data_IF_766481001569
#
_entry.id   IF_766481001569
#
_cell.length_a   1.000
_cell.length_b   1.000
_cell.length_c   1.000
_cell.angle_alpha   90.00
_cell.angle_beta   90.00
_cell.angle_gamma   90.00
#
_symmetry.space_group_name_H-M   'P 1'
#
loop_
_entity.id
_entity.type
_entity.pdbx_description
1 polymer ?
#
# COMPACT_ATOMS: atom_id res chain seq x y z
N UNK A 1 5.90 1.28 -25.70
CA UNK A 1 6.82 1.59 -24.41
C UNK A 1 7.80 0.37 -23.93
N UNK A 2 9.26 1.29 -24.19
CA UNK A 2 10.09 0.30 -23.07
C UNK A 2 9.96 0.52 -21.65
N UNK A 3 10.76 0.08 -20.69
CA UNK A 3 10.94 0.08 -19.39
C UNK A 3 11.36 1.49 -18.85
N UNK A 4 12.28 2.32 -20.09
CA UNK A 4 12.32 3.75 -19.59
C UNK A 4 11.76 4.55 -19.98
N UNK A 5 10.81 4.46 -21.65
CA UNK A 5 10.09 5.77 -21.69
C UNK A 5 8.76 5.32 -20.55
N UNK A 6 8.18 3.84 -20.25
CA UNK A 6 7.29 3.82 -19.21
C UNK A 6 7.94 4.73 -17.77
N UNK A 7 8.92 4.59 -17.39
CA UNK A 7 9.22 5.07 -15.79
C UNK A 7 8.86 7.08 -16.62
N UNK A 8 9.37 7.47 -17.46
CA UNK A 8 9.61 8.97 -17.64
C UNK A 8 8.35 9.31 -17.67
N UNK A 9 7.12 8.21 -17.97
CA UNK A 9 6.01 8.78 -18.07
C UNK A 9 5.17 8.90 -17.10
N UNK A 10 5.59 8.23 -15.94
CA UNK A 10 4.72 8.27 -14.73
C UNK A 10 5.94 9.34 -14.10
N UNK A 11 6.77 9.25 -14.29
CA UNK A 11 7.19 10.84 -13.61
C UNK A 11 6.59 12.23 -14.31
N UNK A 12 6.57 12.10 -15.12
CA UNK A 12 6.07 13.14 -16.20
C UNK A 12 4.14 13.24 -15.69
N UNK A 13 3.81 12.38 -15.59
CA UNK A 13 2.62 12.41 -14.81
C UNK A 13 2.67 13.15 -13.61
N UNK A 14 3.22 12.70 -12.81
CA UNK A 14 3.59 12.85 -11.34
C UNK A 14 3.99 14.98 -11.39
N UNK A 15 4.90 15.40 -12.35
CA UNK A 15 5.61 16.54 -12.24
C UNK A 15 4.22 17.35 -13.30
N UNK A 16 3.10 16.70 -13.58
CA UNK A 16 2.62 17.60 -14.22
C UNK A 16 1.49 17.92 -12.68
N UNK A 17 0.79 16.83 -12.20
CA UNK A 17 0.16 16.94 -11.12
C UNK A 17 0.81 18.11 -9.94
N UNK A 18 1.93 17.77 -9.58
CA UNK A 18 2.59 18.39 -8.59
C UNK A 18 2.59 20.26 -9.40
N UNK A 19 2.52 20.24 -10.75
CA UNK A 19 2.91 21.72 -10.98
C UNK A 19 1.03 22.47 -10.64
N UNK A 20 0.47 21.17 -10.74
CA UNK A 20 -1.14 22.05 -10.36
C UNK A 20 -1.53 21.71 -8.80
N UNK A 21 -0.64 21.96 -8.10
CA UNK A 21 -0.67 21.56 -6.74
C UNK A 21 -1.43 20.76 -6.07
N UNK A 22 -1.16 19.76 -6.81
CA UNK A 22 -1.37 18.24 -6.50
C UNK A 22 -0.39 17.36 -5.52
N UNK A 23 -0.72 17.18 -4.75
CA UNK A 23 0.00 16.29 -3.73
C UNK A 23 -0.10 14.37 -3.87
N UNK A 24 0.80 14.36 -4.30
CA UNK A 24 1.24 12.63 -5.04
C UNK A 24 2.47 12.14 -5.26
N UNK A 25 3.02 10.97 -4.89
CA UNK A 25 3.92 10.09 -5.11
C UNK A 25 3.90 8.79 -5.76
N UNK A 26 5.12 8.51 -6.46
CA UNK A 26 5.26 6.75 -6.91
C UNK A 26 5.34 5.96 -5.89
N UNK A 27 4.75 4.91 -5.50
CA UNK A 27 5.25 3.70 -4.74
C UNK A 27 5.53 2.65 -4.99
N UNK A 28 5.32 2.05 -4.37
CA UNK A 28 5.07 0.16 -4.53
C UNK A 28 6.61 -0.20 -5.39
N UNK A 29 6.28 -1.34 -6.50
CA UNK A 29 7.37 -1.63 -7.08
C UNK A 29 8.47 -0.72 -7.86
N UNK A 30 7.74 0.80 -8.44
CA UNK A 30 8.34 1.46 -9.24
C UNK A 30 9.42 2.22 -8.53
N UNK A 31 9.24 2.63 -7.39
CA UNK A 31 9.78 3.14 -6.34
C UNK A 31 10.81 2.00 -5.78
N UNK A 32 10.81 0.74 -5.58
CA UNK A 32 11.77 -0.03 -5.51
C UNK A 32 13.05 -0.33 -6.26
N UNK A 33 12.60 0.56 -7.74
CA UNK A 33 13.40 0.12 -9.03
C UNK A 33 14.00 1.83 -8.93
N UNK A 34 13.47 2.77 -8.71
CA UNK A 34 14.18 3.88 -8.09
C UNK A 34 15.07 3.32 -7.35
N UNK A 35 14.91 3.06 -6.22
CA UNK A 35 15.61 3.18 -4.78
C UNK A 35 16.34 1.83 -5.16
N UNK A 36 17.17 1.28 -6.20
CA UNK A 36 17.87 0.36 -6.46
C UNK A 36 17.81 -1.45 -5.76
N UNK A 37 16.81 -1.34 -5.25
CA UNK A 37 16.23 -2.62 -4.84
C UNK A 37 15.84 -3.45 -5.94
N UNK A 38 14.71 -2.94 -7.07
CA UNK A 38 14.53 -3.98 -8.29
C UNK A 38 15.42 -3.39 -9.74
N UNK A 39 14.95 -4.44 -10.33
CA UNK A 39 15.86 -4.00 -11.24
C UNK A 39 14.66 -3.28 -12.65
N UNK A 40 13.28 -4.18 -12.22
CA UNK A 40 12.16 -3.49 -13.17
C UNK A 40 11.14 -3.64 -12.80
N UNK A 41 9.92 -2.78 -13.32
CA UNK A 41 8.80 -3.01 -13.39
C UNK A 41 7.77 -2.71 -14.20
N UNK A 42 6.62 -2.92 -14.49
CA UNK A 42 5.72 -2.37 -15.53
C UNK A 42 4.26 -2.08 -14.68
N UNK A 43 4.24 -2.01 -13.37
CA UNK A 43 2.87 -1.57 -12.86
C UNK A 43 3.81 0.10 -12.34
N UNK A 44 2.49 0.84 -11.85
CA UNK A 44 2.73 2.37 -11.01
C UNK A 44 1.58 2.07 -9.81
N UNK A 45 2.24 2.04 -8.54
CA UNK A 45 1.35 2.40 -7.35
C UNK A 45 1.92 4.20 -7.63
N UNK A 46 0.33 4.92 -7.30
CA UNK A 46 0.73 6.44 -7.32
C UNK A 46 -0.40 6.81 -5.61
N UNK A 47 0.24 7.09 -4.72
CA UNK A 47 -0.50 7.38 -3.02
C UNK A 47 -0.57 8.98 -4.06
N UNK A 48 -1.86 9.36 -3.95
CA UNK A 48 -2.42 10.99 -4.19
C UNK A 48 -3.24 11.25 -3.15
N UNK A 49 -3.18 12.66 -3.08
CA UNK A 49 -4.42 12.80 -1.52
C UNK A 49 -5.81 12.60 -2.16
N UNK A 50 -6.72 12.73 -1.10
CA UNK A 50 -8.14 12.01 -1.75
C UNK A 50 -8.65 13.72 -2.06
N UNK A 51 -7.90 14.92 -1.42
CA UNK A 51 -8.60 16.34 -1.76
C UNK A 51 -7.80 16.91 -3.02
N UNK A 52 -7.26 15.82 -4.17
CA UNK A 52 -7.05 16.09 -4.88
C UNK A 52 -7.34 15.06 -6.18
N UNK A 53 -8.09 14.21 -5.97
CA UNK A 53 -8.71 13.42 -6.72
C UNK A 53 -9.75 14.19 -8.19
N UNK A 54 -10.08 15.13 -8.19
CA UNK A 54 -10.60 15.86 -9.02
C UNK A 54 -9.59 16.25 -10.12
N UNK A 55 -8.24 16.75 -10.02
CA UNK A 55 -7.35 16.99 -10.42
C UNK A 55 -6.26 16.03 -11.36
N UNK A 56 -6.52 15.01 -10.62
CA UNK A 56 -6.15 13.23 -11.08
C UNK A 56 -7.11 13.29 -11.94
N UNK A 57 -8.10 12.98 -11.96
CA UNK A 57 -9.23 12.82 -12.85
C UNK A 57 -9.03 13.46 -14.00
N UNK A 58 -9.05 15.35 -13.89
CA UNK A 58 -8.99 15.57 -15.15
C UNK A 58 -7.77 15.81 -15.60
N UNK A 59 -7.09 15.06 -15.44
CA UNK A 59 -5.17 15.15 -15.85
C UNK A 59 -5.17 13.38 -16.59
N UNK A 60 -6.02 12.55 -16.20
CA UNK A 60 -5.75 11.48 -16.60
C UNK A 60 -7.13 11.36 -18.07
N UNK A 61 -8.15 12.19 -17.74
CA UNK A 61 -9.10 12.07 -18.98
C UNK A 61 -8.24 12.85 -20.26
N UNK A 62 -7.22 13.58 -20.38
CA UNK A 62 -6.43 14.17 -21.15
C UNK A 62 -5.23 13.49 -21.84
N UNK A 63 -4.72 12.32 -20.52
CA UNK A 63 -3.51 11.83 -20.82
C UNK A 63 -3.72 10.01 -22.04
N UNK A 64 -2.96 10.57 -23.05
CA UNK A 64 -2.73 9.50 -24.14
C UNK A 64 -1.45 8.28 -23.57
N UNK A 65 -1.66 7.33 -24.04
CA UNK A 65 -0.34 6.56 -24.68
C UNK A 65 -0.66 6.15 -25.73
N UNK A 66 0.52 6.40 -26.76
CA UNK A 66 0.28 6.06 -28.17
C UNK A 66 -1.22 6.13 -28.58
N UNK A 67 -1.76 7.51 -28.68
CA UNK A 67 -3.33 7.80 -28.74
C UNK A 67 -4.80 7.14 -28.32
N UNK A 68 -4.08 5.92 -27.11
CA UNK A 68 -4.91 4.89 -26.60
C UNK A 68 -5.11 6.05 -25.02
N UNK A 69 -6.60 6.11 -25.18
CA UNK A 69 -7.07 6.68 -23.97
C UNK A 69 -7.43 6.15 -22.88
N UNK A 70 -7.21 6.99 -21.50
CA UNK A 70 -7.33 6.71 -19.97
C UNK A 70 -8.47 6.05 -19.61
N UNK A 71 -8.38 4.91 -19.38
CA UNK A 71 -9.61 4.25 -18.62
C UNK A 71 -9.68 3.61 -17.78
N UNK A 72 -11.16 3.00 -16.98
CA UNK A 72 -11.07 2.37 -15.50
C UNK A 72 -10.70 0.72 -15.97
N UNK A 73 -9.89 0.15 -15.03
CA UNK A 73 -9.73 -1.31 -15.59
C UNK A 73 -10.33 -2.22 -15.05
N UNK A 74 -11.33 -2.79 -15.83
CA UNK A 74 -12.66 -3.39 -16.14
C UNK A 74 -13.60 -2.98 -14.82
N UNK A 75 -14.10 -3.83 -14.52
CA UNK A 75 -15.87 -3.66 -13.58
C UNK A 75 -15.60 -3.55 -12.03
N UNK A 76 -14.02 -3.78 -11.72
CA UNK A 76 -13.87 -4.10 -10.25
C UNK A 76 -13.47 -3.17 -9.40
N UNK A 77 -12.57 -1.81 -10.51
CA UNK A 77 -12.13 -0.49 -9.72
C UNK A 77 -13.56 0.13 -8.57
N UNK A 78 -13.61 0.85 -7.68
CA UNK A 78 -14.29 1.62 -6.99
C UNK A 78 -13.54 2.75 -7.91
N UNK A 79 -14.47 3.68 -7.76
CA UNK A 79 -14.62 5.33 -8.12
C UNK A 79 -13.04 6.04 -7.55
N UNK A 80 -12.72 6.72 -8.36
CA UNK A 80 -11.52 7.74 -7.82
C UNK A 80 -11.95 8.78 -6.75
N UNK A 81 -12.73 8.71 -5.96
CA UNK A 81 -13.46 9.64 -4.65
C UNK A 81 -13.29 9.71 -3.43
N UNK A 82 -12.72 10.66 -2.75
CA UNK A 82 -12.51 10.73 -1.30
C UNK A 82 -13.26 9.56 -0.41
N UNK A 83 -14.56 9.45 -0.90
CA UNK A 83 -15.50 8.83 0.62
C UNK A 83 -14.53 7.35 0.26
N UNK A 84 -14.44 6.68 -0.55
CA UNK A 84 -14.47 5.06 -0.22
C UNK A 84 -12.68 5.10 -0.24
N UNK A 85 -11.80 6.37 -0.81
CA UNK A 85 -10.55 5.85 -0.80
C UNK A 85 -9.94 6.07 0.48
N UNK A 86 -10.85 6.75 1.72
CA UNK A 86 -10.71 7.11 3.61
C UNK A 86 -11.10 5.82 3.96
N UNK A 87 -11.94 4.93 3.15
CA UNK A 87 -12.01 3.53 3.27
C UNK A 87 -10.99 2.19 3.35
N UNK A 88 -9.79 2.98 2.40
CA UNK A 88 -8.89 1.99 1.92
C UNK A 88 -9.47 1.45 0.90
N UNK A 89 -10.28 2.30 0.17
CA UNK A 89 -10.35 1.36 -1.62
C UNK A 89 -9.30 2.08 -2.33
N UNK A 90 -9.64 1.39 -3.30
CA UNK A 90 -8.05 1.93 -4.81
C UNK A 90 -9.13 1.90 -6.03
N UNK A 91 -8.55 2.81 -6.67
CA UNK A 91 -8.77 2.70 -8.36
C UNK A 91 -7.78 2.52 -8.84
N UNK A 92 -8.15 2.12 -9.79
CA UNK A 92 -7.31 1.22 -11.31
C UNK A 92 -7.29 1.40 -12.40
N UNK A 93 -6.73 2.31 -13.00
CA UNK A 93 -6.57 2.69 -14.74
C UNK A 93 -5.69 1.94 -15.33
N UNK A 94 -5.80 1.85 -16.49
CA UNK A 94 -5.20 1.52 -17.72
C UNK A 94 -5.06 2.35 -18.90
N UNK A 95 -4.13 2.25 -19.93
CA UNK A 95 -4.24 2.39 -20.69
C UNK A 95 -3.95 1.11 -22.04
N UNK A 96 -4.45 0.77 -22.77
CA UNK A 96 -4.69 -0.08 -23.40
C UNK A 96 -3.99 -0.20 -25.05
N UNK A 97 -2.72 0.43 -24.67
CA UNK A 97 -2.10 0.74 -25.68
C UNK A 97 -1.30 -0.40 -26.47
N UNK A 98 -1.21 -0.33 -28.03
CA UNK A 98 -0.68 -1.29 -28.83
C UNK A 98 0.51 -2.12 -28.51
N UNK A 99 1.53 -1.50 -28.16
CA UNK A 99 2.47 -1.99 -27.40
C UNK A 99 2.27 -2.69 -25.75
N UNK A 100 1.22 -2.85 -25.58
CA UNK A 100 1.23 -2.59 -23.94
C UNK A 100 0.43 -2.13 -23.06
N UNK A 101 -0.33 -3.28 -22.14
CA UNK A 101 -1.12 -2.15 -21.28
C UNK A 101 -0.12 -1.22 -20.22
N UNK A 102 -0.35 -0.24 -19.87
CA UNK A 102 0.08 0.43 -19.01
C UNK A 102 -1.02 0.95 -17.79
N UNK A 103 -0.53 0.26 -17.01
CA UNK A 103 -1.53 0.47 -15.59
C UNK A 103 -1.15 1.57 -14.51
N UNK A 104 -1.85 2.44 -14.32
CA UNK A 104 -1.87 2.88 -12.77
C UNK A 104 -3.08 2.86 -11.85
N UNK A 105 -2.07 1.88 -10.50
CA UNK A 105 -2.76 2.13 -9.15
C UNK A 105 -3.10 3.08 -7.98
N UNK A 106 -3.55 3.95 -8.22
CA UNK A 106 -3.99 4.80 -7.04
C UNK A 106 -4.85 4.68 -6.12
N UNK A 107 -4.23 5.12 -4.93
CA UNK A 107 -4.37 5.01 -3.34
C UNK A 107 -4.42 6.18 -2.79
N UNK A 108 -5.41 6.76 -1.81
CA UNK A 108 -5.48 7.87 -0.98
C UNK A 108 -4.67 7.95 0.26
N UNK A 109 -4.66 6.61 0.55
CA UNK A 109 -3.50 6.58 2.31
C UNK A 109 -2.86 5.21 2.04
N UNK A 110 -1.52 5.65 2.44
CA UNK A 110 -0.52 4.64 2.95
C UNK A 110 -1.46 3.69 3.87
N UNK A 111 -1.90 2.31 3.15
CA UNK A 111 -2.87 1.23 4.17
C UNK A 111 -1.99 0.84 4.97
N UNK A 112 -0.73 0.90 5.39
CA UNK A 112 -0.61 0.39 6.44
C UNK A 112 0.59 1.09 7.21
N UNK A 113 0.36 2.04 6.70
CA UNK A 113 1.41 3.53 7.27
C UNK A 113 0.62 3.67 8.44
N UNK A 114 1.88 4.30 9.61
CA UNK A 114 1.11 4.91 10.92
C UNK A 114 1.62 6.50 10.92
N UNK A 115 1.75 6.92 9.46
CA UNK A 115 1.89 8.12 9.55
C UNK A 115 1.71 8.95 8.21
N UNK A 116 1.04 10.13 8.26
CA UNK A 116 0.67 10.52 6.89
C UNK A 116 1.98 11.10 5.87
N UNK A 117 2.28 9.97 4.61
CA UNK A 117 2.98 9.81 3.69
C UNK A 117 3.56 11.30 3.33
N UNK A 118 2.25 12.23 3.11
CA UNK A 118 2.77 13.68 2.48
C UNK A 118 3.85 13.96 3.03
N UNK A 119 4.47 13.64 4.26
CA UNK A 119 6.05 14.25 4.61
C UNK A 119 6.59 13.61 4.35
N UNK A 120 6.77 12.22 3.96
CA UNK A 120 7.73 11.66 3.69
C UNK A 120 8.29 11.20 2.27
N UNK A 121 8.47 12.59 1.34
CA UNK A 121 8.92 12.36 0.10
C UNK A 121 9.98 12.59 -0.72
N UNK A 122 10.72 11.32 -1.23
CA UNK A 122 11.81 11.65 -2.26
C UNK A 122 12.01 12.10 -3.43
N UNK A 123 11.75 13.35 -4.00
CA UNK A 123 11.57 13.48 -5.43
C UNK A 123 10.22 13.36 -5.78
N UNK A 124 10.18 12.26 -7.04
CA UNK A 124 8.73 12.10 -7.29
C UNK A 124 8.27 10.84 -6.44
N UNK A 125 8.84 10.39 -5.58
CA UNK A 125 8.56 8.94 -5.00
C UNK A 125 8.00 9.41 -3.51
N UNK A 126 7.52 8.51 -2.90
CA UNK A 126 6.72 8.17 -1.85
C UNK A 126 8.56 7.48 -1.00
N UNK A 127 8.58 8.21 0.10
CA UNK A 127 10.37 7.53 0.67
C UNK A 127 10.03 5.91 0.83
N UNK A 128 11.21 5.89 1.59
CA UNK A 128 11.65 4.13 1.58
C UNK A 128 10.92 3.45 2.79
N UNK A 129 10.39 4.02 3.81
CA UNK A 129 9.70 3.93 4.88
C UNK A 129 8.53 3.75 4.63
N UNK A 130 7.64 4.42 4.22
CA UNK A 130 6.11 4.36 3.36
C UNK A 130 6.26 3.33 2.52
N UNK A 131 7.06 2.84 1.18
CA UNK A 131 7.25 2.08 0.64
C UNK A 131 7.17 0.76 1.26
N UNK A 132 8.13 0.78 2.11
CA UNK A 132 8.28 -0.33 2.79
C UNK A 132 6.91 -0.96 4.11
N UNK A 133 6.16 -0.05 4.15
CA UNK A 133 4.90 0.06 4.79
C UNK A 133 3.97 -0.60 4.26
N UNK A 134 3.96 -0.01 3.14
CA UNK A 134 2.79 -0.49 1.51
C UNK A 134 2.95 -2.23 1.09
N UNK A 135 4.80 -2.51 1.49
CA UNK A 135 4.73 -3.65 0.87
C UNK A 135 4.66 -4.75 2.28
N UNK A 136 4.10 -4.40 3.01
CA UNK A 136 3.64 -5.23 4.41
C UNK A 136 2.49 -5.78 3.83
N UNK A 137 2.50 -6.68 2.66
CA UNK A 137 0.98 -7.68 2.31
C UNK A 137 1.54 -9.06 2.44
N UNK A 138 0.51 -9.74 2.36
CA UNK A 138 -0.17 -11.07 2.50
C UNK A 138 0.75 -12.14 1.70
N UNK A 139 1.56 -11.35 0.81
CA UNK A 139 2.43 -11.93 -0.37
C UNK A 139 4.17 -12.21 0.18
N UNK A 140 4.11 -13.58 0.04
CA UNK A 140 5.66 -14.09 0.44
C UNK A 140 7.12 -12.85 -0.42
N UNK A 141 6.67 -12.94 -1.98
CA UNK A 141 7.75 -11.81 -2.67
C UNK A 141 8.02 -10.30 -1.97
N UNK A 142 6.96 -9.75 -1.33
CA UNK A 142 7.09 -8.60 -1.20
C UNK A 142 8.14 -8.29 -0.22
N UNK A 143 8.46 -9.26 1.10
CA UNK A 143 9.17 -9.04 2.27
C UNK A 143 10.31 -9.11 1.93
N UNK A 144 11.20 -9.76 0.70
CA UNK A 144 12.57 -9.60 0.71
C UNK A 144 12.80 -7.48 0.35
N UNK A 145 11.61 -7.27 0.11
CA UNK A 145 12.10 -5.71 -0.72
C UNK A 145 11.69 -4.89 0.62
N UNK A 146 10.81 -5.24 1.69
CA UNK A 146 10.76 -4.60 3.14
C UNK A 146 11.78 -4.86 4.03
N UNK A 147 12.47 -5.76 3.45
CA UNK A 147 13.75 -6.02 4.45
C UNK A 147 15.15 -4.95 3.89
N UNK A 148 15.12 -5.40 2.49
CA UNK A 148 16.21 -4.28 1.68
C UNK A 148 15.91 -2.92 1.96
N UNK A 149 14.46 -2.60 2.02
CA UNK A 149 14.16 -0.75 1.89
C UNK A 149 14.79 -0.27 3.71
N UNK A 150 14.72 -1.42 4.56
CA UNK A 150 14.62 -1.17 5.45
C UNK A 150 16.55 -1.09 5.85
N UNK A 151 17.31 -1.96 5.49
CA UNK A 151 18.47 -2.22 5.99
C UNK A 151 19.33 -0.79 4.95
N UNK A 152 18.66 -0.31 3.74
CA UNK A 152 19.34 1.17 3.18
C UNK A 152 18.88 2.08 3.58
N UNK A 153 17.96 1.99 4.57
CA UNK A 153 17.15 3.59 5.44
C UNK A 153 18.35 3.31 6.43
N UNK A 154 18.80 2.10 7.48
CA UNK A 154 19.67 2.13 8.29
C UNK A 154 21.20 2.89 7.73
N UNK A 155 21.61 2.46 6.56
CA UNK A 155 22.68 2.83 6.09
C UNK A 155 22.92 4.10 5.84
N UNK A 156 21.35 5.34 5.39
CA UNK A 156 21.28 6.11 5.47
C UNK A 156 21.33 7.10 6.74
N UNK A 157 21.17 6.49 7.87
CA UNK A 157 21.16 7.34 9.10
C UNK A 157 19.71 7.04 9.53
N UNK A 158 18.98 6.66 8.76
CA UNK A 158 17.10 6.62 9.17
C UNK A 158 16.81 5.37 10.42
N UNK A 159 16.63 5.81 11.69
CA UNK A 159 16.14 4.80 12.62
C UNK A 159 15.30 3.98 12.00
N UNK A 160 14.01 4.48 11.30
CA UNK A 160 12.84 3.94 10.87
C UNK A 160 12.98 2.36 9.98
N UNK A 161 14.12 2.45 9.97
CA UNK A 161 14.56 0.95 9.03
C UNK A 161 14.66 0.16 9.64
N UNK A 162 14.95 0.10 11.17
CA UNK A 162 14.64 -1.29 12.07
C UNK A 162 13.41 -1.42 12.41
N UNK A 163 12.37 -0.54 11.74
CA UNK A 163 10.75 -1.31 11.94
C UNK A 163 10.06 -2.57 10.68
N UNK A 164 11.51 -2.68 9.64
CA UNK A 164 11.43 -2.91 8.38
C UNK A 164 12.33 -4.48 8.24
N UNK A 165 13.08 -4.28 8.94
CA UNK A 165 13.95 -5.76 9.04
C UNK A 165 13.37 -7.14 10.03
N UNK A 166 12.68 -7.71 9.02
CA UNK A 166 12.07 -9.08 9.45
C UNK A 166 13.05 -10.47 9.41
N UNK A 167 13.72 -9.84 8.81
CA UNK A 167 14.93 -11.56 8.70
C UNK A 167 16.51 -11.06 9.55
N UNK A 168 16.45 -12.15 9.97
CA UNK A 168 17.38 -12.78 10.93
C UNK A 168 18.91 -11.66 10.53
N UNK A 169 18.83 -12.39 9.48
CA UNK A 169 20.15 -12.40 9.43
C UNK A 169 20.63 -11.11 8.97
N UNK A 170 19.57 -10.45 8.47
CA UNK A 170 20.14 -8.84 8.00
C UNK A 170 20.01 -7.99 9.42
N UNK A 171 18.77 -8.11 9.94
CA UNK A 171 18.70 -7.59 11.50
C UNK A 171 20.08 -7.61 12.35
N UNK A 172 20.48 -9.19 12.70
CA UNK A 172 21.92 -9.35 13.35
C UNK A 172 22.89 -8.37 12.96
N UNK A 173 23.17 -8.45 11.71
CA UNK A 173 24.09 -7.90 10.47
C UNK A 173 23.61 -6.53 10.93
N UNK A 174 23.14 -5.98 10.79
CA UNK A 174 22.79 -4.32 10.70
C UNK A 174 22.79 -4.07 12.35
N UNK A 175 22.80 -4.78 13.37
CA UNK A 175 23.05 -4.40 15.21
C UNK A 175 24.61 -4.93 15.28
N UNK A 176 25.16 -5.12 14.21
CA UNK A 176 26.59 -4.85 14.37
C UNK A 176 27.45 -3.93 14.07
N UNK A 177 26.95 -3.00 13.46
CA UNK A 177 27.71 -1.75 12.80
C UNK A 177 26.52 -0.46 12.88
N UNK A 178 25.69 -0.71 14.07
CA UNK A 178 24.41 0.45 13.85
C UNK A 178 24.19 0.19 15.19
N UNK A 179 23.95 1.65 16.19
CA UNK A 179 22.73 1.30 17.32
C UNK A 179 21.33 1.64 16.98
N UNK A 180 20.99 0.52 17.87
CA UNK A 180 19.29 1.15 17.50
C UNK A 180 18.43 1.64 18.35
N UNK A 181 17.61 2.60 18.07
CA UNK A 181 17.50 3.07 19.11
C UNK A 181 16.32 2.47 20.16
N UNK A 182 16.70 3.25 21.58
CA UNK A 182 15.67 2.60 22.36
C UNK A 182 13.78 2.60 22.16
N UNK A 183 13.86 3.97 21.24
CA UNK A 183 12.46 4.65 20.63
C UNK A 183 11.94 3.58 19.72
N UNK A 184 12.42 3.00 19.09
CA UNK A 184 12.04 1.70 17.65
C UNK A 184 12.16 0.70 18.77
N UNK A 185 12.69 -0.08 19.89
CA UNK A 185 12.64 -1.12 20.54
C UNK A 185 11.64 -1.32 21.40
N UNK A 186 11.11 0.11 21.66
CA UNK A 186 9.78 -0.04 22.56
C UNK A 186 8.29 -0.25 21.68
N UNK A 187 8.43 0.14 20.01
CA UNK A 187 7.58 0.32 18.88
C UNK A 187 7.57 -1.26 18.34
N UNK A 188 8.97 -2.40 18.46
CA UNK A 188 9.15 -3.61 17.97
C UNK A 188 9.38 -4.40 18.73
N UNK A 189 9.11 -5.06 19.82
CA UNK A 189 9.46 -5.61 21.10
C UNK A 189 10.29 -6.99 20.68
N UNK A 190 10.48 -7.38 19.09
CA UNK A 190 11.33 -8.30 18.74
C UNK A 190 12.75 -8.00 18.61
N UNK A 191 13.02 -6.93 18.67
CA UNK A 191 14.31 -6.21 18.78
C UNK A 191 14.97 -5.85 19.89
N UNK A 192 14.23 -6.00 21.04
CA UNK A 192 15.22 -6.46 22.54
C UNK A 192 15.53 -7.90 22.36
N UNK A 193 14.44 -8.70 22.11
CA UNK A 193 15.15 -10.21 21.83
C UNK A 193 16.58 -10.29 20.77
N UNK A 194 16.75 -8.93 20.00
CA UNK A 194 17.79 -9.46 19.15
C UNK A 194 19.01 -8.72 19.93
N UNK A 195 18.66 -7.32 20.26
CA UNK A 195 19.60 -7.52 21.75
C UNK A 195 20.28 -8.05 23.02
N UNK A 196 19.09 -8.68 23.32
CA UNK A 196 19.94 -9.77 24.25
C UNK A 196 20.48 -11.10 23.40
N UNK A 197 20.16 -10.99 22.49
CA UNK A 197 20.71 -12.39 21.60
C UNK A 197 19.66 -13.77 21.79
N UNK A 198 18.57 -13.45 22.34
CA UNK A 198 17.58 -14.49 22.94
C UNK A 198 17.33 -15.09 21.59
N UNK A 199 17.20 -16.74 22.18
CA UNK A 199 16.93 -17.91 21.57
C UNK A 199 15.37 -17.62 21.02
N UNK A 200 14.22 -17.15 20.92
CA UNK A 200 13.07 -16.84 20.71
C UNK A 200 12.79 -15.69 19.93
N UNK A 201 13.77 -14.82 19.33
CA UNK A 201 13.84 -14.33 18.28
C UNK A 201 13.40 -14.12 16.93
N UNK A 202 13.77 -15.88 16.14
CA UNK A 202 13.47 -16.28 15.06
C UNK A 202 11.99 -16.63 15.21
N UNK A 203 11.17 -17.17 15.99
CA UNK A 203 10.06 -17.68 16.18
C UNK A 203 9.09 -15.52 16.83
N UNK A 204 9.83 -14.81 17.09
CA UNK A 204 9.01 -13.45 17.23
C UNK A 204 9.05 -12.83 15.82
N UNK A 205 10.30 -12.88 15.19
CA UNK A 205 10.23 -12.22 13.53
C UNK A 205 9.13 -13.28 13.10
N UNK A 206 8.67 -13.96 12.70
CA UNK A 206 8.60 -14.67 12.34
C UNK A 206 6.60 -14.15 12.43
N UNK A 207 6.53 -14.16 13.71
CA UNK A 207 5.33 -13.86 14.68
C UNK A 207 4.87 -12.87 14.02
N UNK A 208 5.91 -11.76 14.39
CA UNK A 208 5.50 -10.34 13.61
C UNK A 208 5.23 -10.51 12.09
N UNK A 209 5.88 -11.25 11.28
CA UNK A 209 5.79 -11.20 9.71
C UNK A 209 4.17 -11.85 9.37
N UNK A 210 4.01 -12.73 9.81
CA UNK A 210 2.52 -13.04 10.07
C UNK A 210 1.28 -12.41 10.47
N UNK A 211 1.38 -11.73 11.44
CA UNK A 211 0.22 -10.51 12.28
C UNK A 211 0.06 -9.28 11.15
N UNK A 212 1.41 -9.00 10.43
CA UNK A 212 1.32 -8.09 9.53
C UNK A 212 0.51 -8.54 7.61
N UNK A 213 1.13 -9.96 8.08
CA UNK A 213 0.30 -10.71 6.22
C UNK A 213 -1.70 -11.11 6.37
N UNK A 214 -1.36 -11.41 8.27
CA UNK A 214 -2.97 -11.58 8.17
C UNK A 214 -3.85 -10.14 8.58
N UNK A 215 -3.50 -9.37 9.16
CA UNK A 215 -3.59 -8.15 9.02
C UNK A 215 -4.57 -7.84 7.71
N UNK A 216 -3.44 -7.84 6.66
CA UNK A 216 -3.39 -7.92 5.26
C UNK A 216 -4.69 -8.44 4.64
N UNK A 217 -4.82 -9.68 4.89
CA UNK A 217 -5.29 -10.62 4.97
C UNK A 217 -6.65 -10.84 4.77
N UNK A 218 -6.83 -9.83 5.86
CA UNK A 218 -8.30 -10.31 6.79
C UNK A 218 -9.17 -8.72 6.25
N UNK A 219 -8.09 -7.65 6.24
CA UNK A 219 -9.03 -6.48 5.19
C UNK A 219 -8.93 -6.63 3.80
N UNK A 220 -8.24 -7.39 3.18
CA UNK A 220 -8.77 -7.90 1.38
C UNK A 220 -10.05 -8.67 1.49
N UNK A 221 -10.02 -9.77 2.59
CA UNK A 221 -11.79 -10.47 2.36
C UNK A 221 -12.62 -9.51 2.75
N UNK A 222 -12.48 -8.50 3.84
CA UNK A 222 -13.65 -7.62 4.29
C UNK A 222 -13.92 -6.47 2.80
N UNK A 223 -13.10 -6.36 1.86
CA UNK A 223 -13.28 -5.67 0.82
C UNK A 223 -13.80 -6.14 0.16
N UNK A 224 -13.27 -7.57 -0.32
CA UNK A 224 -13.73 -8.73 -1.41
C UNK A 224 -15.27 -8.81 -0.76
N UNK A 225 -16.12 -8.83 -0.13
CA UNK A 225 -17.54 -9.68 0.32
C UNK A 225 -18.36 -8.31 -0.22
N UNK A 226 -17.83 -6.92 -0.52
CA UNK A 226 -18.75 -6.02 -1.11
C UNK A 226 -18.73 -5.37 -2.52
N UNK A 227 -17.38 -6.23 -3.16
CA UNK A 227 -17.20 -5.89 -4.20
C UNK A 227 -17.89 -7.20 -5.33
N UNK A 228 -18.47 -8.23 -5.03
CA UNK A 228 -19.29 -8.93 -6.20
C UNK A 228 -20.37 -8.25 -5.96
N UNK A 229 -21.51 -7.56 -5.15
CA UNK A 229 -22.45 -6.75 -5.82
C UNK A 229 -22.24 -5.77 -6.31
N UNK A 230 -21.38 -4.80 -6.20
CA UNK A 230 -20.44 -3.56 -6.78
C UNK A 230 -20.48 -3.88 -8.40
N UNK A 231 -19.65 -5.06 -8.08
CA UNK A 231 -19.09 -5.33 -9.78
C UNK A 231 -19.89 -6.07 -10.83
N UNK A 232 -20.72 -7.03 -10.19
CA UNK A 232 -22.03 -7.54 -10.81
C UNK A 232 -23.48 -6.23 -11.54
N UNK A 233 -23.41 -5.04 -10.32
CA UNK A 233 -24.34 -3.72 -10.82
C UNK A 233 -23.63 -3.05 -11.84
N UNK A 234 -22.20 -2.59 -12.11
CA UNK A 234 -21.04 -2.05 -12.92
C UNK A 234 -21.58 -3.05 -14.39
N UNK A 235 -21.45 -4.08 -13.93
CA UNK A 235 -21.27 -5.21 -15.39
C UNK A 235 -22.57 -4.86 -15.93
N UNK A 236 -24.01 -4.64 -15.36
CA UNK A 236 -25.19 -4.77 -15.42
C UNK A 236 -25.23 -3.26 -16.63
N UNK A 237 -25.09 -2.29 -15.63
CA UNK A 237 -24.99 -0.52 -16.13
C UNK A 237 -24.07 -0.68 -17.16
N UNK A 238 -22.93 -0.94 -17.51
CA UNK A 238 -21.91 -0.74 -18.62
C UNK A 238 -22.22 -1.53 -19.99
N UNK A 239 -22.66 -2.68 -19.49
CA UNK A 239 -22.89 -3.84 -20.51
C UNK A 239 -23.54 -2.80 -22.20
N UNK A 240 -22.70 -3.33 -23.16
CA UNK A 240 -22.99 -2.55 -24.27
C UNK A 240 -22.53 -1.03 -24.28
N UNK A 241 -21.98 -0.76 -23.55
CA UNK A 241 -21.68 0.86 -23.65
C UNK A 241 -20.23 0.89 -23.68
N UNK A 242 -20.00 1.70 -24.83
CA UNK A 242 -18.57 2.41 -24.60
C UNK A 242 -18.49 3.69 -24.04
N UNK A 243 -17.78 3.95 -22.84
CA UNK A 243 -17.81 4.90 -21.78
C UNK A 243 -16.38 5.85 -21.98
N UNK A 244 -16.96 7.00 -22.09
CA UNK A 244 -15.42 8.07 -21.62
C UNK A 244 -15.43 7.57 -20.56
N UNK A 245 -14.18 8.28 -19.98
CA UNK A 245 -13.63 7.98 -18.52
C UNK A 245 -14.59 8.62 -17.91
N UNK A 246 -14.86 10.29 -17.50
CA UNK A 246 -15.71 10.93 -17.24
C UNK A 246 -17.31 9.94 -16.88
N UNK A 247 -18.17 9.76 -18.10
CA UNK A 247 -19.26 8.70 -17.76
C UNK A 247 -18.99 7.46 -17.13
N UNK A 248 -17.57 6.83 -17.21
CA UNK A 248 -17.49 5.92 -16.61
C UNK A 248 -17.56 6.10 -15.23
N UNK A 249 -16.55 7.06 -14.26
CA UNK A 249 -16.25 7.61 -13.28
C UNK A 249 -17.75 8.07 -12.72
N UNK A 250 -18.38 8.98 -12.75
CA UNK A 250 -19.62 9.11 -12.54
C UNK A 250 -20.72 7.75 -12.38
N UNK A 251 -20.81 6.82 -13.53
CA UNK A 251 -21.27 6.06 -13.37
C UNK A 251 -20.88 4.99 -12.21
N UNK A 252 -19.68 4.64 -11.51
CA UNK A 252 -18.96 4.13 -10.66
C UNK A 252 -19.28 4.93 -9.30
N UNK A 253 -19.56 6.24 -9.17
CA UNK A 253 -19.85 7.14 -8.35
C UNK A 253 -21.40 6.53 -7.53
N UNK A 254 -22.12 6.61 -8.35
CA UNK A 254 -23.59 6.04 -8.46
C UNK A 254 -23.84 4.73 -7.71
N UNK A 255 -22.94 3.57 -8.47
CA UNK A 255 -22.82 2.14 -7.79
C UNK A 255 -22.18 1.88 -7.26
N UNK A 256 -21.11 2.63 -6.67
CA UNK A 256 -20.35 2.68 -5.54
C UNK A 256 -21.44 3.44 -4.20
N UNK A 257 -22.14 4.06 -4.58
CA UNK A 257 -22.83 5.05 -3.16
C UNK A 257 -23.73 3.73 -2.73
N UNK A 258 -24.28 2.72 -3.79
CA UNK A 258 -25.51 1.58 -3.18
C UNK A 258 -24.61 0.63 -2.65
N UNK A 259 -23.64 0.50 -3.53
CA UNK A 259 -23.22 -1.30 -3.02
C UNK A 259 -21.76 -0.96 -2.37
N UNK A 260 -21.20 -0.38 -2.17
CA UNK A 260 -19.58 0.05 -1.73
C UNK A 260 -19.85 1.13 -0.24
N UNK A 261 -19.42 0.10 1.31
CA UNK A 261 -19.68 0.86 2.46
C UNK A 261 -18.17 2.03 2.00
N UNK A 262 -18.42 3.02 2.51
CA UNK A 262 -17.08 4.15 2.63
C UNK A 262 -16.15 3.70 3.03
N UNK A 263 -16.34 3.34 4.43
CA UNK A 263 -15.24 3.29 5.38
C UNK A 263 -15.37 1.26 5.80
N UNK A 264 -15.09 0.15 5.32
CA UNK A 264 -16.03 -1.14 5.76
C UNK A 264 -14.78 -1.38 7.23
N UNK A 265 -13.71 -0.75 7.21
CA UNK A 265 -12.23 -1.12 8.35
C UNK A 265 -12.62 -0.71 9.82
N UNK A 266 -13.40 0.81 9.18
CA UNK A 266 -13.53 1.74 10.37
C UNK A 266 -15.30 1.72 11.02
N UNK A 267 -16.34 0.53 9.89
CA UNK A 267 -17.49 -0.19 10.05
C UNK A 267 -16.96 -1.26 11.45
N UNK A 268 -16.16 -1.73 10.54
CA UNK A 268 -16.11 -3.43 11.54
C UNK A 268 -15.13 -3.07 12.80
N UNK A 269 -14.40 -2.13 13.44
CA UNK A 269 -13.59 -1.45 14.35
C UNK A 269 -12.43 -1.79 14.40
N UNK A 270 -11.23 -1.35 14.43
CA UNK A 270 -9.99 -1.69 14.48
C UNK A 270 -9.37 -2.31 15.29
N UNK A 271 -9.83 -1.91 16.64
CA UNK A 271 -9.83 -2.69 18.03
C UNK A 271 -9.78 -4.31 17.72
N UNK A 272 -11.05 -4.44 17.43
CA UNK A 272 -12.01 -5.99 17.38
C UNK A 272 -11.27 -6.22 16.02
N UNK A 273 -10.87 -5.62 14.57
CA UNK A 273 -9.83 -6.47 13.74
C UNK A 273 -8.51 -6.80 14.25
N UNK A 274 -7.64 -6.05 14.74
CA UNK A 274 -6.50 -6.14 15.68
C UNK A 274 -6.80 -7.56 16.29
N UNK A 275 -7.68 -7.40 17.26
CA UNK A 275 -7.97 -8.90 18.17
C UNK A 275 -8.30 -9.95 17.80
N UNK A 276 -9.03 -9.81 16.74
CA UNK A 276 -9.35 -10.88 16.09
C UNK A 276 -8.14 -11.67 15.28
N UNK A 277 -7.21 -10.85 14.40
CA UNK A 277 -5.92 -10.99 13.30
C UNK A 277 -5.37 -11.79 14.55
N UNK A 278 -4.46 -11.07 15.86
CA UNK A 278 -4.01 -12.21 16.48
C UNK A 278 -4.56 -13.16 17.30
N UNK A 279 -5.81 -13.47 17.32
CA UNK A 279 -6.51 -14.65 17.72
C UNK A 279 -6.45 -15.79 16.81
N UNK A 280 -6.45 -15.37 15.24
CA UNK A 280 -6.31 -16.20 14.36
C UNK A 280 -5.04 -16.75 14.49
N UNK A 281 -3.97 -16.58 14.66
CA UNK A 281 -2.24 -16.76 14.96
C UNK A 281 -2.66 -17.81 15.97
N UNK A 282 -2.94 -17.62 16.57
CA UNK A 282 -3.15 -18.31 18.23
C UNK A 282 -4.10 -19.54 17.85
N UNK A 283 -5.16 -19.34 17.42
CA UNK A 283 -6.52 -20.31 17.58
C UNK A 283 -5.84 -21.18 16.39
N UNK A 284 -5.28 -20.56 15.25
CA UNK A 284 -5.21 -21.42 14.32
C UNK A 284 -3.85 -22.68 14.48
N UNK A 285 -2.89 -21.96 15.88
CA UNK A 285 -1.46 -23.09 16.46
C UNK A 285 -0.82 -22.68 15.20
N UNK A 286 -0.73 -21.49 14.47
CA UNK A 286 0.18 -20.75 13.72
C UNK A 286 1.55 -20.29 14.68
N UNK A 287 1.04 -19.65 15.50
CA UNK A 287 2.08 -19.24 17.08
C UNK A 287 1.43 -19.70 18.29
N UNK A 288 2.77 -19.95 18.56
CA UNK A 288 2.53 -20.26 20.45
C UNK A 288 2.33 -19.17 20.84
N UNK A 289 1.16 -19.07 22.18
CA UNK A 289 0.94 -18.17 22.90
C UNK A 289 2.02 -17.57 23.73
N UNK A 290 2.99 -18.34 23.90
CA UNK A 290 4.21 -17.37 24.81
C UNK A 290 5.11 -16.60 23.91
N UNK A 291 4.66 -16.79 22.72
CA UNK A 291 5.36 -15.93 21.38
C UNK A 291 4.51 -14.63 21.46
N UNK A 292 3.04 -15.11 21.31
CA UNK A 292 2.52 -13.72 21.19
C UNK A 292 2.33 -12.00 22.10
N UNK A 293 2.97 -12.72 23.19
CA UNK A 293 3.73 -10.92 23.81
C UNK A 293 4.86 -10.27 23.39
N UNK A 294 4.98 -10.71 22.21
CA UNK A 294 6.24 -9.76 21.61
C UNK A 294 5.60 -9.50 20.16
N UNK A 295 4.51 -9.67 19.83
CA UNK A 295 3.81 -8.94 18.89
C UNK A 295 3.84 -7.25 19.26
N UNK A 296 4.17 -6.57 18.01
CA UNK A 296 4.21 -4.92 18.32
C UNK A 296 3.04 -4.62 18.58
N UNK A 297 2.46 -3.28 18.82
CA UNK A 297 1.34 -2.91 19.06
C UNK A 297 0.88 -2.27 17.86
N UNK A 298 -0.02 -2.97 16.83
CA UNK A 298 -0.30 -2.14 15.14
C UNK A 298 -1.82 -1.77 15.55
N UNK A 299 -2.21 -0.73 16.51
CA UNK A 299 -3.36 -0.27 16.26
C UNK A 299 -2.92 1.31 15.91
N UNK A 300 -1.74 1.46 15.98
CA UNK A 300 -1.51 3.02 15.61
C UNK A 300 -1.42 3.05 14.32
N UNK A 301 -0.70 2.11 13.74
CA UNK A 301 -0.74 2.12 12.22
C UNK A 301 -2.36 2.27 11.37
N UNK A 302 -3.56 2.35 12.44
CA UNK A 302 -4.80 2.48 11.61
C UNK A 302 -5.55 4.01 12.36
N UNK A 303 -4.50 5.11 13.16
CA UNK A 303 -5.12 5.86 13.32
C UNK A 303 -5.71 7.46 12.10
N UNK A 304 -5.30 7.15 10.99
CA UNK A 304 -6.03 7.11 9.85
C UNK A 304 -7.39 7.57 9.39
N UNK A 305 -8.09 6.24 10.14
CA UNK A 305 -9.25 6.06 10.32
C UNK A 305 -10.30 6.91 11.11
N UNK A 306 -9.47 7.46 11.61
CA UNK A 306 -10.53 8.30 12.86
C UNK A 306 -10.35 10.12 12.25
N UNK A 307 -10.10 10.18 11.28
CA UNK A 307 -9.42 11.74 10.92
C UNK A 307 -10.51 11.84 9.41
#
# INVERSE_FOLDING_TARGET
MNDLELHEFYENLVRRLRSKGVLCAITGSLACVHYGIAESTKDCDLLCHPASFEKLLALLVRTKVEETPCQYRGNISPPLDARWHRGGWTSHFEWDAPAGKVKLDVFGHGLRESRPWAGDLLGFYAGPGTVAAMKRTNRDKDWPFVDSLGVRMIEAGNDEGWLHLFERDNLLRMLERHDCPDAVVRLRPSLKLAREKDSRLAGALLAERLLWEELDRVRVQMLERFLRPYVNAMRKASAGRKLSLPADHELRVEIAAEHLPENPLADFGVEKYVAECRQNLVTGQIIHPDIARWLPDVGTYFNWLES
#
